data_IF_209753949039
#
_entry.id   IF_209753949039
#
_cell.length_a   1.000
_cell.length_b   1.000
_cell.length_c   1.000
_cell.angle_alpha   90.00
_cell.angle_beta   90.00
_cell.angle_gamma   90.00
#
_symmetry.space_group_name_H-M   'P 1'
#
loop_
_entity.id
_entity.type
_entity.pdbx_description
1 polymer ?
#
# COMPACT_ATOMS: atom_id res chain seq x y z
N UNK A 1 1.13 -10.97 15.34
CA UNK A 1 1.35 -11.45 14.23
C UNK A 1 0.37 -10.38 13.10
N UNK A 2 1.45 -10.79 12.14
CA UNK A 2 1.24 -9.99 11.05
C UNK A 2 -0.07 -11.15 10.26
N UNK A 3 -1.02 -10.34 9.87
CA UNK A 3 -1.75 -11.15 9.21
C UNK A 3 -2.53 -10.20 7.64
N UNK A 4 -2.02 -11.28 6.51
CA UNK A 4 -2.06 -10.56 5.40
C UNK A 4 -3.64 -11.13 4.44
N UNK A 5 -4.16 -10.21 3.86
CA UNK A 5 -5.52 -10.45 3.75
C UNK A 5 -4.90 -10.57 1.87
N UNK A 6 -5.34 -11.83 1.05
CA UNK A 6 -5.26 -11.85 -0.08
C UNK A 6 -6.35 -11.59 -0.79
N UNK A 7 -6.63 -11.07 -2.06
CA UNK A 7 -7.80 -10.62 -2.26
C UNK A 7 -7.74 -11.24 -3.92
N UNK A 8 -8.18 -12.08 -4.71
CA UNK A 8 -8.02 -12.59 -5.63
C UNK A 8 -9.38 -11.88 -6.52
N UNK A 9 -9.17 -11.24 -7.29
CA UNK A 9 -10.48 -10.10 -7.86
C UNK A 9 -11.43 -10.79 -8.99
N UNK A 10 -12.66 -11.32 -8.60
CA UNK A 10 -13.76 -12.04 -8.72
C UNK A 10 -14.48 -11.33 -9.71
N UNK A 11 -15.19 -10.30 -8.51
CA UNK A 11 -16.19 -9.34 -8.64
C UNK A 11 -16.22 -8.17 -7.78
N UNK A 12 -16.89 -7.20 -8.46
CA UNK A 12 -16.25 -5.88 -7.60
C UNK A 12 -17.18 -5.59 -6.31
N UNK A 13 -18.25 -6.02 -6.18
CA UNK A 13 -19.40 -6.32 -5.12
C UNK A 13 -18.36 -6.98 -3.79
N UNK A 14 -18.46 -8.01 -4.12
CA UNK A 14 -17.36 -8.82 -2.88
C UNK A 14 -16.53 -8.43 -2.42
N UNK A 15 -15.12 -7.74 -3.67
CA UNK A 15 -14.26 -6.98 -3.04
C UNK A 15 -14.31 -5.83 -2.29
N UNK A 16 -15.17 -5.06 -2.78
CA UNK A 16 -15.45 -3.98 -1.80
C UNK A 16 -15.69 -4.23 -0.50
N UNK A 17 -16.45 -5.44 -0.34
CA UNK A 17 -17.29 -6.03 0.95
C UNK A 17 -15.97 -6.22 1.60
N UNK A 18 -15.26 -6.88 0.93
CA UNK A 18 -14.00 -7.40 1.95
C UNK A 18 -12.59 -6.18 2.25
N UNK A 19 -12.93 -5.69 1.54
CA UNK A 19 -11.92 -4.22 1.92
C UNK A 19 -12.22 -3.29 2.58
N UNK A 20 -13.73 -3.60 2.76
CA UNK A 20 -14.49 -2.63 4.50
C UNK A 20 -14.35 -3.56 5.46
N UNK A 21 -14.52 -4.58 5.56
CA UNK A 21 -14.38 -5.17 6.63
C UNK A 21 -12.46 -5.26 7.05
N UNK A 22 -11.90 -5.62 6.29
CA UNK A 22 -10.58 -5.33 6.23
C UNK A 22 -10.05 -3.49 7.01
N UNK A 23 -10.72 -3.05 6.43
CA UNK A 23 -10.50 -1.54 6.96
C UNK A 23 -10.89 -0.97 8.32
N UNK A 24 -11.98 -1.53 8.66
CA UNK A 24 -12.43 -1.92 9.93
C UNK A 24 -11.01 -2.84 11.31
N UNK A 25 -10.41 -3.40 10.89
CA UNK A 25 -9.56 -3.97 11.43
C UNK A 25 -8.28 -3.14 12.08
N UNK A 26 -7.65 -3.53 13.36
CA UNK A 26 -6.81 -2.82 13.02
C UNK A 26 -5.50 -3.30 12.65
N UNK A 27 -4.64 -2.67 11.95
CA UNK A 27 -3.34 -3.04 11.99
C UNK A 27 -3.75 -4.33 10.31
N UNK A 28 -4.58 -3.23 9.65
CA UNK A 28 -4.62 -4.08 7.78
C UNK A 28 -4.03 -4.16 7.19
N UNK A 29 -3.59 -4.85 6.40
CA UNK A 29 -2.75 -5.27 4.96
C UNK A 29 -3.09 -6.26 4.22
N UNK A 30 -3.33 -5.89 3.04
CA UNK A 30 -3.90 -6.53 2.04
C UNK A 30 -3.15 -6.45 0.47
N UNK A 31 -3.30 -7.75 0.26
CA UNK A 31 -2.68 -7.79 -1.30
C UNK A 31 -3.61 -8.05 -2.50
N UNK A 32 -3.82 -6.98 -3.14
CA UNK A 32 -4.86 -7.28 -4.29
C UNK A 32 -4.05 -8.15 -5.46
N UNK A 33 -4.54 -8.78 -5.88
CA UNK A 33 -3.81 -9.44 -7.00
C UNK A 33 -5.09 -9.74 -8.09
N UNK A 34 -4.04 -10.24 -9.50
CA UNK A 34 -5.02 -10.35 -10.27
C UNK A 34 -4.53 -10.39 -11.82
N UNK A 35 -5.30 -10.59 -12.60
CA UNK A 35 -4.83 -9.81 -14.44
C UNK A 35 -4.68 -8.42 -14.71
N UNK A 36 -3.75 -8.26 -15.61
CA UNK A 36 -4.48 -6.57 -16.35
C UNK A 36 -5.96 -6.26 -16.75
N UNK A 37 -6.12 -5.45 -16.40
CA UNK A 37 -7.78 -5.23 -16.97
C UNK A 37 -8.62 -5.61 -16.50
N UNK A 38 -8.54 -5.90 -15.28
CA UNK A 38 -9.85 -6.94 -15.05
C UNK A 38 -10.49 -5.66 -13.78
N UNK A 39 -9.84 -4.61 -13.40
CA UNK A 39 -10.75 -3.89 -13.02
C UNK A 39 -9.88 -3.23 -11.49
N UNK A 40 -8.86 -4.13 -11.43
CA UNK A 40 -8.24 -3.47 -9.83
C UNK A 40 -8.24 -2.06 -9.35
N UNK A 41 -7.40 -1.45 -10.32
CA UNK A 41 -7.33 0.08 -10.04
C UNK A 41 -8.70 0.78 -9.66
N UNK A 42 -9.87 0.17 -10.35
CA UNK A 42 -11.16 0.92 -10.29
C UNK A 42 -11.85 0.52 -9.26
N UNK A 43 -11.36 -0.68 -8.37
CA UNK A 43 -12.03 -0.93 -7.49
C UNK A 43 -11.10 -0.03 -5.85
N UNK A 44 -10.18 -0.35 -6.32
CA UNK A 44 -9.55 0.61 -5.13
C UNK A 44 -10.32 2.09 -5.04
N UNK A 45 -10.25 3.08 -6.19
CA UNK A 45 -10.44 4.32 -6.27
C UNK A 45 -12.05 4.17 -5.79
N UNK A 46 -12.74 3.60 -5.92
CA UNK A 46 -13.96 3.62 -5.61
C UNK A 46 -14.19 3.21 -3.63
N UNK A 47 -13.10 2.13 -3.56
CA UNK A 47 -13.16 2.34 -2.14
C UNK A 47 -12.74 3.32 -1.17
N UNK A 48 -11.49 4.07 -2.06
CA UNK A 48 -11.00 5.17 -1.25
C UNK A 48 -11.84 6.46 -1.48
N UNK A 49 -12.47 6.14 -2.53
CA UNK A 49 -13.03 7.62 -2.22
C UNK A 49 -13.75 8.68 -1.50
N UNK A 50 -14.25 7.86 -0.27
CA UNK A 50 -14.82 8.65 0.93
C UNK A 50 -13.52 8.59 2.21
N UNK A 51 -12.40 8.11 1.73
CA UNK A 51 -11.49 7.88 2.85
C UNK A 51 -9.96 8.55 2.61
N UNK A 52 -9.26 9.07 4.06
CA UNK A 52 -8.61 9.57 3.69
C UNK A 52 -7.29 8.32 3.09
N UNK A 53 -6.54 8.82 2.10
CA UNK A 53 -5.82 7.69 1.37
C UNK A 53 -4.77 8.44 0.88
N UNK A 54 -3.63 8.03 0.87
CA UNK A 54 -2.73 8.34 -0.20
C UNK A 54 -2.52 7.29 -1.37
N UNK A 55 -3.16 7.83 -2.64
CA UNK A 55 -2.70 6.26 -3.68
C UNK A 55 -1.39 6.56 -4.11
N UNK A 56 -0.30 5.41 -4.32
CA UNK A 56 0.91 5.83 -5.28
C UNK A 56 0.49 5.07 -6.30
N UNK A 57 0.75 5.34 -7.16
CA UNK A 57 0.76 4.38 -9.02
C UNK A 57 2.38 3.98 -8.93
N UNK A 58 3.22 2.80 -8.85
CA UNK A 58 4.31 2.81 -9.05
C UNK A 58 4.67 2.79 -10.73
N UNK A 59 5.58 3.03 -11.22
CA UNK A 59 6.14 2.88 -12.81
C UNK A 59 7.69 2.26 -12.76
N UNK A 60 7.57 2.37 -13.89
CA UNK A 60 9.21 1.69 -14.64
C UNK A 60 9.82 3.43 -14.45
N UNK A 61 10.48 3.25 -12.82
CA UNK A 61 11.38 4.74 -13.21
C UNK A 61 12.77 4.76 -12.49
N UNK A 62 13.58 5.40 -11.93
CA UNK A 62 14.80 4.97 -10.65
C UNK A 62 14.54 5.14 -9.40
N UNK A 63 14.71 4.96 -8.08
CA UNK A 63 13.65 4.65 -7.03
C UNK A 63 13.98 6.40 -6.46
N UNK A 64 14.74 7.12 -6.78
CA UNK A 64 14.69 8.48 -6.38
C UNK A 64 13.97 9.42 -7.11
N UNK A 65 13.03 8.91 -8.32
CA UNK A 65 12.23 9.65 -9.41
C UNK A 65 10.91 8.80 -8.27
N UNK A 66 10.39 7.90 -7.56
CA UNK A 66 9.65 7.01 -7.51
C UNK A 66 9.05 7.52 -5.50
N UNK A 67 10.47 7.19 -4.77
CA UNK A 67 10.64 8.45 -3.71
C UNK A 67 9.57 10.07 -3.79
N UNK A 68 10.09 10.89 -5.03
CA UNK A 68 10.11 11.89 -5.49
C UNK A 68 8.26 12.04 -5.43
N UNK A 69 7.82 11.04 -6.36
CA UNK A 69 6.63 11.56 -6.77
C UNK A 69 5.66 10.58 -5.28
N UNK A 70 5.87 9.55 -4.55
CA UNK A 70 5.73 9.21 -3.13
C UNK A 70 5.51 10.64 -2.43
N UNK A 71 6.51 11.32 -2.62
CA UNK A 71 6.24 12.14 -1.86
C UNK A 71 5.60 13.69 -1.70
N UNK A 72 5.20 13.61 -3.35
CA UNK A 72 4.67 14.75 -3.73
C UNK A 72 2.83 14.57 -4.06
N UNK A 73 2.78 12.89 -3.38
CA UNK A 73 1.24 12.34 -2.74
C UNK A 73 1.04 12.88 -1.54
N UNK A 74 2.01 12.87 -0.44
CA UNK A 74 2.02 13.09 0.85
C UNK A 74 1.66 14.49 1.01
N UNK A 75 2.31 15.47 0.48
CA UNK A 75 2.58 16.39 0.46
C UNK A 75 0.85 17.21 -0.42
N UNK A 76 0.53 16.94 -0.82
CA UNK A 76 -0.64 16.65 -1.29
C UNK A 76 -1.85 16.29 -0.34
N UNK A 77 -1.82 15.26 0.67
CA UNK A 77 -2.86 14.92 1.06
C UNK A 77 -2.74 15.08 1.90
N UNK A 78 -1.79 15.87 2.59
CA UNK A 78 -1.57 16.54 4.10
C UNK A 78 -1.41 17.77 3.72
N UNK A 79 -1.20 18.35 3.08
CA UNK A 79 -1.28 20.12 3.01
C UNK A 79 -0.16 20.57 3.06
N UNK A 80 0.87 19.59 3.46
CA UNK A 80 2.48 20.39 3.24
C UNK A 80 3.04 20.41 2.30
N UNK A 81 3.44 21.57 1.64
CA UNK A 81 4.09 21.61 0.60
C UNK A 81 5.41 21.72 0.64
N UNK A 82 5.71 21.84 1.85
CA UNK A 82 7.44 21.57 2.07
C UNK A 82 7.91 20.19 2.13
N UNK A 83 7.35 19.78 2.06
CA UNK A 83 7.48 17.94 1.62
C UNK A 83 8.02 17.79 0.05
N UNK A 84 7.29 18.62 -0.32
CA UNK A 84 8.40 18.94 -1.73
C UNK A 84 9.74 19.29 -2.03
N UNK A 85 10.00 19.71 -1.53
CA UNK A 85 11.36 20.57 -1.37
C UNK A 85 12.32 19.75 -0.81
N UNK A 86 11.87 18.49 0.14
CA UNK A 86 12.64 17.96 0.62
C UNK A 86 13.27 16.97 0.12
N UNK A 87 14.87 16.04 -0.32
CA UNK A 87 14.89 15.30 -1.18
C UNK A 87 14.64 14.38 0.15
N UNK A 88 13.84 13.17 -0.57
CA UNK A 88 13.86 11.46 0.72
C UNK A 88 14.97 10.92 0.15
N UNK A 89 16.01 10.33 0.51
CA UNK A 89 16.42 9.56 0.48
C UNK A 89 16.73 7.80 0.96
N UNK A 90 14.87 7.66 1.85
CA UNK A 90 14.79 6.45 2.79
C UNK A 90 13.28 6.71 2.67
N UNK A 91 13.03 5.35 2.11
CA UNK A 91 11.60 5.14 2.41
C UNK A 91 11.03 5.34 3.65
N UNK A 92 11.60 5.12 4.67
CA UNK A 92 11.03 4.84 6.16
C UNK A 92 10.63 6.45 6.56
N UNK A 93 11.57 7.04 5.86
CA UNK A 93 10.91 8.81 6.30
C UNK A 93 9.97 9.02 5.46
N UNK A 94 9.82 8.39 4.55
CA UNK A 94 7.82 8.82 4.03
C UNK A 94 6.80 7.92 4.59
N UNK A 95 6.97 6.69 5.00
CA UNK A 95 6.33 5.85 5.52
C UNK A 95 5.68 6.69 6.97
N UNK A 96 6.82 7.42 7.45
CA UNK A 96 6.65 8.24 8.83
C UNK A 96 5.72 9.52 8.70
N UNK A 97 5.87 10.09 7.67
CA UNK A 97 4.96 11.20 7.53
C UNK A 97 3.52 10.97 7.33
N UNK A 98 3.37 9.62 6.61
CA UNK A 98 2.31 8.99 6.67
C UNK A 98 1.43 8.18 7.31
N UNK A 99 2.03 7.86 8.43
CA UNK A 99 1.87 7.27 10.17
C UNK A 99 1.24 8.44 10.52
N UNK A 100 2.52 9.70 10.41
CA UNK A 100 2.44 11.16 11.45
C UNK A 100 1.24 11.85 11.16
N UNK A 101 0.59 11.53 9.65
CA UNK A 101 -0.58 12.74 9.64
C UNK A 101 -1.72 11.88 10.08
N UNK A 102 -2.60 12.96 10.80
CA UNK A 102 -3.79 12.49 11.32
C UNK A 102 -3.65 11.28 12.25
N UNK A 103 -2.97 10.99 13.66
CA UNK A 103 -2.79 9.50 13.83
C UNK A 103 -4.49 8.96 14.62
N UNK A 104 -4.75 9.39 14.72
CA UNK A 104 -5.98 9.35 15.46
C UNK A 104 -7.37 8.81 14.37
N UNK A 105 -6.86 9.08 12.83
CA UNK A 105 -7.87 8.76 12.03
C UNK A 105 -7.25 7.58 11.15
N UNK A 106 -8.20 6.43 10.59
CA UNK A 106 -8.19 5.35 9.89
C UNK A 106 -7.64 6.04 8.64
N UNK A 107 -6.58 5.65 8.09
CA UNK A 107 -5.97 6.18 6.51
C UNK A 107 -5.69 4.89 6.06
N UNK A 108 -5.52 5.02 4.24
CA UNK A 108 -5.37 3.80 3.54
C UNK A 108 -3.99 4.30 3.04
N UNK A 109 -3.10 3.53 2.41
CA UNK A 109 -1.79 3.20 1.58
C UNK A 109 -1.96 2.67 1.00
N UNK A 110 -1.86 3.05 -0.61
CA UNK A 110 -2.26 2.14 -1.56
C UNK A 110 -1.08 1.69 -1.91
N UNK A 111 -0.34 1.13 -2.94
CA UNK A 111 1.06 1.23 -3.63
C UNK A 111 0.21 0.11 -4.65
N UNK A 112 0.03 1.07 -5.87
CA UNK A 112 -0.86 0.07 -6.97
C UNK A 112 0.55 0.25 -7.62
N UNK A 113 0.82 -1.31 -8.66
CA UNK A 113 1.56 -1.77 -9.46
C UNK A 113 2.73 -1.97 -9.07
N UNK A 114 2.69 -2.69 -7.36
CA UNK A 114 4.03 -2.52 -7.02
C UNK A 114 4.92 -3.29 -7.21
N UNK A 115 4.99 -4.14 -8.69
CA UNK A 115 5.91 -4.88 -9.21
C UNK A 115 7.10 -4.08 -9.49
N UNK A 116 6.40 -3.04 -10.09
CA UNK A 116 7.38 -1.81 -10.41
C UNK A 116 8.80 -1.69 -9.24
N UNK A 117 8.48 -1.17 -8.55
CA UNK A 117 9.43 -0.81 -7.03
C UNK A 117 10.26 -2.10 -6.68
N UNK A 118 9.86 -3.33 -6.77
CA UNK A 118 10.68 -4.75 -6.78
C UNK A 118 11.52 -4.78 -7.84
N UNK A 119 11.35 -4.70 -8.64
CA UNK A 119 11.75 -4.58 -10.22
C UNK A 119 13.21 -3.71 -10.03
N UNK A 120 12.82 -2.27 -9.46
CA UNK A 120 13.80 -0.95 -9.22
C UNK A 120 15.06 -1.57 -8.06
N UNK A 121 14.72 -2.39 -7.25
CA UNK A 121 14.82 -2.45 -5.59
C UNK A 121 14.49 -3.62 -5.51
N UNK A 122 14.80 -5.02 -5.60
CA UNK A 122 15.03 -6.08 -4.80
C UNK A 122 14.68 -6.21 -3.54
N UNK A 123 15.62 -5.17 -2.41
CA UNK A 123 15.29 -5.42 -1.47
C UNK A 123 13.76 -4.46 -1.02
N UNK A 124 13.17 -3.96 -1.34
CA UNK A 124 11.78 -3.38 -1.22
C UNK A 124 10.74 -3.61 -0.55
N UNK A 125 10.23 -4.83 -0.94
CA UNK A 125 9.70 -6.01 0.25
C UNK A 125 10.40 -6.01 1.32
N UNK A 126 11.51 -6.03 1.67
CA UNK A 126 12.02 -6.56 3.17
C UNK A 126 11.60 -4.87 4.11
N UNK A 127 12.39 -3.71 3.07
CA UNK A 127 12.18 -2.12 3.18
C UNK A 127 10.65 -1.94 3.64
N UNK A 128 9.55 -2.64 3.27
CA UNK A 128 7.71 -2.43 3.21
C UNK A 128 7.86 -3.37 4.40
N UNK A 129 7.90 -4.48 4.63
CA UNK A 129 8.09 -5.36 6.09
C UNK A 129 8.16 -4.41 7.10
N UNK A 130 9.69 -3.72 7.16
CA UNK A 130 9.96 -3.12 7.87
C UNK A 130 9.03 -1.68 8.60
N UNK A 131 8.91 -1.43 7.41
CA UNK A 131 7.90 -0.31 7.51
C UNK A 131 6.60 -0.32 8.09
N UNK A 132 6.17 -1.55 7.58
CA UNK A 132 4.78 -2.15 8.23
C UNK A 132 5.00 -2.35 9.91
N UNK A 133 6.11 -3.03 10.44
CA UNK A 133 6.10 -3.66 11.80
C UNK A 133 6.52 -2.73 12.69
N UNK A 134 7.05 -1.26 12.03
CA UNK A 134 8.05 -0.68 13.17
C UNK A 134 7.16 0.88 12.84
N UNK A 135 6.51 1.40 12.11
CA UNK A 135 5.71 2.35 11.88
C UNK A 135 4.36 2.26 11.44
N UNK A 136 3.91 1.55 10.62
CA UNK A 136 2.21 1.74 9.80
C UNK A 136 1.42 0.63 10.74
N UNK A 137 1.71 -0.31 11.43
CA UNK A 137 0.47 -1.30 11.59
C UNK A 137 -0.06 -0.58 12.97
N UNK A 138 0.63 0.10 13.87
CA UNK A 138 0.25 0.88 14.77
C UNK A 138 -0.12 2.12 14.84
N UNK A 139 -0.58 2.73 13.54
CA UNK A 139 -0.27 4.14 13.05
C UNK A 139 -1.88 4.52 12.41
N UNK A 140 -2.83 3.69 12.33
CA UNK A 140 -4.07 3.67 11.80
C UNK A 140 -4.16 3.62 10.65
N UNK A 141 -3.26 2.78 9.69
CA UNK A 141 -2.90 2.68 8.29
C UNK A 141 -3.03 0.93 7.93
N UNK A 142 -4.13 1.09 6.63
CA UNK A 142 -4.76 0.40 6.12
C UNK A 142 -3.74 0.15 4.79
N UNK A 143 -3.07 -0.70 4.66
CA UNK A 143 -1.59 -0.70 3.38
C UNK A 143 -2.03 -1.95 2.70
N UNK A 144 -2.60 -1.32 1.18
CA UNK A 144 -2.94 -2.19 0.16
C UNK A 144 -2.21 -2.01 -0.58
N UNK A 145 -1.38 -3.17 -1.39
CA UNK A 145 -0.08 -3.92 -2.07
C UNK A 145 -1.11 -4.31 -3.42
N UNK A 146 -1.20 -3.44 -4.55
CA UNK A 146 -2.02 -4.23 -5.79
C UNK A 146 -1.09 -4.36 -7.17
N UNK A 147 -1.07 -4.93 -7.96
CA UNK A 147 -0.42 -5.33 -8.85
C UNK A 147 -0.73 -6.68 -9.60
N UNK A 148 -0.31 -6.92 -10.80
CA UNK A 148 -0.69 -7.36 -12.06
C UNK A 148 -0.15 -8.74 -11.81
N UNK A 149 1.34 -8.78 -11.95
CA UNK A 149 2.20 -10.14 -11.41
C UNK A 149 1.94 -11.11 -10.66
N UNK A 150 0.80 -12.23 -10.81
CA UNK A 150 0.37 -12.90 -9.66
C UNK A 150 1.57 -13.61 -9.30
N UNK A 151 2.61 -14.41 -9.77
CA UNK A 151 3.37 -14.95 -9.28
C UNK A 151 4.58 -14.20 -7.94
N UNK A 152 4.67 -12.77 -8.39
CA UNK A 152 5.11 -11.88 -7.64
C UNK A 152 4.47 -11.64 -6.52
N UNK A 153 2.93 -11.51 -6.44
CA UNK A 153 2.42 -11.10 -5.31
C UNK A 153 2.18 -11.88 -4.07
N UNK A 154 2.08 -12.80 -4.65
CA UNK A 154 2.04 -13.96 -4.18
C UNK A 154 3.22 -14.38 -2.96
N UNK A 155 4.09 -14.49 -4.33
CA UNK A 155 5.34 -14.25 -2.87
C UNK A 155 5.71 -13.04 -2.07
N UNK A 156 5.31 -11.97 -2.05
CA UNK A 156 5.02 -11.20 -1.37
C UNK A 156 4.43 -11.52 -0.24
N UNK A 157 3.09 -11.60 0.09
CA UNK A 157 2.29 -12.39 0.89
C UNK A 157 3.04 -13.26 1.84
N UNK A 158 3.81 -14.45 1.16
CA UNK A 158 4.28 -15.63 2.04
C UNK A 158 5.30 -14.66 2.60
N UNK A 159 6.20 -14.17 2.27
CA UNK A 159 7.41 -13.29 2.85
C UNK A 159 7.15 -12.56 4.39
N UNK A 160 5.47 -11.59 4.15
CA UNK A 160 5.12 -10.80 5.14
C UNK A 160 4.40 -11.83 6.10
N UNK A 161 3.81 -12.94 5.94
CA UNK A 161 3.04 -13.38 6.86
C UNK A 161 4.03 -15.00 7.66
N UNK A 162 4.10 -14.96 8.79
CA UNK A 162 4.44 -16.21 9.51
C UNK A 162 3.35 -17.42 9.83
N UNK A 163 1.98 -16.83 9.51
CA UNK A 163 0.91 -17.87 9.29
C UNK A 163 0.40 -17.91 8.20
N UNK A 164 -0.64 -18.70 7.61
CA UNK A 164 -1.55 -19.02 6.27
C UNK A 164 -1.99 -17.85 6.46
N UNK A 165 -2.12 -17.32 5.16
CA UNK A 165 -2.87 -16.13 4.99
C UNK A 165 -4.35 -16.52 4.92
N UNK A 166 -4.75 -15.34 4.93
CA UNK A 166 -6.45 -15.07 5.06
C UNK A 166 -6.91 -15.16 3.53
N UNK A 167 -7.87 -15.90 3.13
CA UNK A 167 -8.37 -15.62 1.90
C UNK A 167 -9.60 -15.31 2.12
N UNK A 168 -10.27 -14.36 0.91
CA UNK A 168 -11.68 -13.82 0.84
C UNK A 168 -12.01 -14.46 -0.51
#
# INVERSE_FOLDING_TARGET
>A
MLEVAQVNFIGRKEELNTLEKEFRRDGSFVVIYGRRRIGKTTLIKEFIKDKQAFYFLATEEVESQSMKRLAGVVARVTGNSMLQRVTFTDWLDLFREIANYRPEEKKVLVIDEFPYLVKTNAAFPSILQNAWDEILKDSNVMLILCGSLISMMQKLSLIHISEPTRRS
#
